data_IF_334373282875
#
_entry.id   IF_334373282875
#
_cell.length_a   1.000
_cell.length_b   1.000
_cell.length_c   1.000
_cell.angle_alpha   90.00
_cell.angle_beta   90.00
_cell.angle_gamma   90.00
#
_symmetry.space_group_name_H-M   'P 1'
#
loop_
_entity.id
_entity.type
_entity.pdbx_description
1 polymer ?
#
# COMPACT_ATOMS: atom_id res chain seq x y z
N UNK A 1 -5.82 -13.80 3.82
CA UNK A 1 -4.61 -13.07 4.93
C UNK A 1 -3.47 -12.73 3.64
N UNK A 2 -2.75 -11.75 4.16
CA UNK A 2 -1.55 -11.45 3.12
C UNK A 2 -0.33 -12.06 2.72
N UNK A 3 0.13 -12.78 3.51
CA UNK A 3 0.79 -14.04 2.85
C UNK A 3 0.07 -15.01 1.83
N UNK A 4 -1.17 -15.11 2.08
CA UNK A 4 -2.21 -16.05 0.20
C UNK A 4 -2.02 -14.99 -0.66
N UNK A 5 -2.13 -13.85 -0.35
CA UNK A 5 -1.65 -12.91 -1.56
C UNK A 5 -0.65 -12.47 -2.01
N UNK A 6 0.52 -12.35 -1.19
CA UNK A 6 1.82 -12.51 -1.77
C UNK A 6 2.20 -13.56 -2.50
N UNK A 7 1.63 -15.29 -2.04
CA UNK A 7 1.85 -16.25 -2.48
C UNK A 7 1.47 -16.73 -3.88
N UNK A 8 0.34 -15.81 -4.11
CA UNK A 8 -0.54 -16.24 -5.20
C UNK A 8 0.03 -14.96 -6.37
N UNK A 9 0.68 -14.11 -5.66
CA UNK A 9 1.62 -12.93 -6.73
C UNK A 9 0.73 -12.38 -7.48
N UNK A 10 1.57 -11.76 -8.64
CA UNK A 10 0.82 -10.82 -9.48
C UNK A 10 0.09 -11.71 -10.95
N UNK A 11 -0.91 -10.89 -11.66
CA UNK A 11 -1.51 -11.13 -12.86
C UNK A 11 -1.23 -10.15 -13.66
N UNK A 12 -1.18 -9.87 -14.88
CA UNK A 12 -1.46 -9.61 -16.00
C UNK A 12 -2.91 -9.39 -16.53
N UNK A 13 -4.03 -8.43 -16.32
CA UNK A 13 -5.11 -8.44 -16.91
C UNK A 13 -5.11 -8.26 -18.14
N UNK A 14 -6.38 -8.32 -19.14
CA UNK A 14 -6.28 -8.26 -20.81
C UNK A 14 -6.21 -6.85 -20.61
N UNK A 15 -6.44 -6.04 -19.85
CA UNK A 15 -6.41 -4.76 -20.00
C UNK A 15 -5.31 -3.58 -19.93
N UNK A 16 -4.25 -4.63 -19.65
CA UNK A 16 -3.13 -4.02 -19.13
C UNK A 16 -2.82 -4.66 -17.93
N UNK A 17 -3.53 -4.22 -16.93
CA UNK A 17 -3.77 -4.19 -15.48
C UNK A 17 -2.24 -5.13 -14.75
N UNK A 18 -2.28 -4.29 -14.03
CA UNK A 18 -0.88 -5.12 -12.72
C UNK A 18 -1.98 -5.43 -11.44
N UNK A 19 -2.19 -6.76 -11.64
CA UNK A 19 -3.15 -7.36 -10.44
C UNK A 19 -2.76 -8.22 -9.39
N UNK A 20 -2.77 -8.19 -8.17
CA UNK A 20 -2.52 -8.89 -7.12
C UNK A 20 -3.76 -10.06 -7.24
N UNK A 21 -2.98 -11.55 -8.06
CA UNK A 21 -3.77 -12.38 -8.19
C UNK A 21 -4.94 -13.17 -7.27
N UNK A 22 -4.26 -13.29 -6.05
CA UNK A 22 -5.25 -13.24 -5.37
C UNK A 22 -6.31 -12.43 -4.42
N UNK A 23 -6.72 -11.68 -4.96
CA UNK A 23 -7.29 -10.15 -5.09
C UNK A 23 -8.15 -10.15 -6.05
N UNK A 24 -8.14 -11.12 -7.31
CA UNK A 24 -8.36 -10.64 -8.56
C UNK A 24 -9.80 -11.14 -7.95
N UNK A 25 -11.75 -10.60 -8.61
CA UNK A 25 -12.83 -10.69 -8.05
C UNK A 25 -13.06 -11.88 -9.47
N UNK A 26 -13.67 -12.66 -9.02
CA UNK A 26 -14.12 -14.07 -9.77
C UNK A 26 -14.97 -13.78 -11.13
N UNK A 27 -15.72 -12.75 -10.94
CA UNK A 27 -16.65 -11.67 -12.00
C UNK A 27 -15.51 -10.69 -12.70
N UNK A 28 -15.43 -10.90 -13.91
CA UNK A 28 -14.89 -9.52 -14.32
C UNK A 28 -15.51 -8.36 -14.02
N UNK A 29 -15.01 -7.13 -13.55
CA UNK A 29 -15.68 -5.96 -13.82
C UNK A 29 -15.43 -5.35 -15.07
N UNK A 30 -15.67 -3.98 -14.69
CA UNK A 30 -15.59 -3.19 -15.90
C UNK A 30 -14.57 -1.74 -15.20
N UNK A 31 -13.61 -1.61 -15.45
CA UNK A 31 -13.07 -0.79 -15.23
C UNK A 31 -12.91 0.89 -16.51
N UNK A 32 -12.81 2.16 -16.14
CA UNK A 32 -13.15 2.97 -16.74
C UNK A 32 -11.16 3.05 -17.52
N UNK A 33 -10.10 2.90 -16.90
CA UNK A 33 -8.62 2.20 -17.33
C UNK A 33 -8.45 1.69 -16.48
N UNK A 34 -7.08 1.27 -16.83
CA UNK A 34 -6.29 0.61 -16.34
C UNK A 34 -5.79 1.00 -14.36
N UNK A 35 -5.73 2.37 -14.35
CA UNK A 35 -5.39 2.85 -13.23
C UNK A 35 -6.76 2.33 -11.88
N UNK A 36 -7.94 2.54 -12.86
CA UNK A 36 -9.09 1.98 -11.95
C UNK A 36 -9.16 0.80 -11.25
N UNK A 37 -8.90 0.09 -12.55
CA UNK A 37 -8.59 -1.75 -12.26
C UNK A 37 -7.75 -1.33 -11.22
N UNK A 38 -6.51 -1.10 -11.14
CA UNK A 38 -5.80 -1.47 -10.20
C UNK A 38 -5.61 -1.09 -9.11
N UNK A 39 -6.26 0.02 -8.85
CA UNK A 39 -6.47 0.77 -7.26
C UNK A 39 -7.70 0.00 -6.83
N UNK A 40 -9.00 -0.32 -7.75
CA UNK A 40 -9.70 -1.26 -7.32
C UNK A 40 -9.57 -2.67 -6.79
N UNK A 41 -8.76 -3.50 -7.64
CA UNK A 41 -8.11 -4.78 -6.96
C UNK A 41 -7.54 -4.21 -6.46
N UNK A 42 -6.48 -3.94 -6.27
CA UNK A 42 -5.29 -3.66 -4.89
C UNK A 42 -5.30 -3.43 -3.76
N UNK A 43 -6.48 -2.65 -3.95
CA UNK A 43 -6.48 -1.68 -2.40
C UNK A 43 -6.86 -2.73 -1.69
N UNK A 44 -6.33 -2.62 -0.34
CA UNK A 44 -6.47 -3.06 0.88
C UNK A 44 -6.35 -3.00 2.42
N UNK A 45 -7.41 -2.64 3.08
CA UNK A 45 -7.31 -2.81 4.45
C UNK A 45 -6.57 -3.21 5.51
N UNK A 46 -5.23 -2.83 5.83
CA UNK A 46 -4.52 -3.74 7.00
C UNK A 46 -5.14 -4.48 7.94
N UNK A 47 -4.91 -5.50 8.35
CA UNK A 47 -5.48 -6.39 9.32
C UNK A 47 -4.96 -5.65 10.78
N UNK A 48 -5.65 -5.39 11.77
CA UNK A 48 -5.71 -4.53 12.92
C UNK A 48 -6.35 -4.61 14.03
N UNK A 49 -6.98 -5.99 13.72
CA UNK A 49 -8.27 -6.21 14.82
C UNK A 49 -7.31 -6.60 16.37
N UNK A 50 -6.18 -6.84 15.71
CA UNK A 50 -5.47 -7.92 17.24
C UNK A 50 -4.03 -6.93 17.91
N UNK A 51 -4.39 -5.66 16.96
CA UNK A 51 -3.14 -4.56 17.40
C UNK A 51 -3.74 -3.69 18.39
N UNK A 52 -3.14 -3.00 19.91
CA UNK A 52 -3.54 -2.14 20.70
C UNK A 52 -4.46 -1.34 20.30
N UNK A 53 -5.06 -0.64 21.02
CA UNK A 53 -6.00 0.76 20.84
C UNK A 53 -5.18 1.78 21.01
N UNK A 54 -4.19 1.92 22.06
CA UNK A 54 -3.24 2.92 22.05
C UNK A 54 -2.48 3.26 20.93
N UNK A 55 -2.66 4.95 20.67
CA UNK A 55 -1.72 5.47 19.64
C UNK A 55 -0.68 5.06 19.01
N UNK A 56 0.10 5.24 20.56
CA UNK A 56 2.14 5.23 20.39
C UNK A 56 2.21 3.53 20.48
N UNK A 57 1.37 2.81 20.88
CA UNK A 57 1.59 1.08 20.85
C UNK A 57 1.55 1.00 19.23
N UNK A 58 0.33 1.70 19.11
CA UNK A 58 -0.64 0.92 17.48
C UNK A 58 0.20 1.11 16.57
N UNK A 59 0.59 2.53 16.22
CA UNK A 59 1.26 3.15 15.20
C UNK A 59 2.37 2.24 14.53
N UNK A 60 3.66 2.06 15.34
CA UNK A 60 4.40 1.10 14.92
C UNK A 60 4.06 -0.31 14.46
N UNK A 61 3.57 -0.96 15.01
CA UNK A 61 3.17 -2.08 14.59
C UNK A 61 1.88 -2.26 13.15
N UNK A 62 1.67 -1.45 12.98
CA UNK A 62 0.29 -1.07 12.03
C UNK A 62 1.24 -0.67 10.61
N UNK A 63 2.42 0.49 11.07
CA UNK A 63 3.31 0.82 9.83
C UNK A 63 4.20 -0.40 9.37
N UNK A 64 4.80 -1.06 10.64
CA UNK A 64 5.90 -2.28 10.12
C UNK A 64 4.85 -3.39 9.16
N UNK A 65 3.67 -3.85 9.33
CA UNK A 65 2.49 -4.49 8.87
C UNK A 65 2.63 -4.21 7.21
N UNK A 66 2.45 -2.80 7.17
CA UNK A 66 2.16 -2.22 6.03
C UNK A 66 3.60 -2.77 5.22
N UNK A 67 4.57 -2.04 6.01
CA UNK A 67 5.58 -2.08 5.05
C UNK A 67 6.28 -3.72 4.76
N UNK A 68 5.43 -4.70 5.55
CA UNK A 68 6.25 -5.85 5.57
C UNK A 68 5.67 -6.23 4.16
N UNK A 69 4.09 -6.50 3.83
CA UNK A 69 2.92 -6.65 2.48
C UNK A 69 3.66 -6.03 2.05
N UNK A 70 4.15 -4.64 1.87
CA UNK A 70 4.46 -3.67 0.53
C UNK A 70 5.92 -4.02 0.08
N UNK A 71 6.95 -4.45 0.67
CA UNK A 71 7.98 -4.70 0.39
C UNK A 71 7.60 -6.18 -0.25
N UNK A 72 7.28 -7.22 0.15
CA UNK A 72 6.76 -8.43 -0.40
C UNK A 72 5.83 -8.68 -1.51
N UNK A 73 5.48 -7.85 -1.42
CA UNK A 73 4.60 -7.27 -2.91
C UNK A 73 5.49 -6.66 -3.93
N UNK A 74 6.58 -5.49 -3.61
CA UNK A 74 6.97 -4.85 -4.70
C UNK A 74 8.01 -6.04 -5.08
N UNK A 75 8.45 -6.75 -4.30
CA UNK A 75 9.78 -7.90 -4.65
C UNK A 75 9.07 -8.70 -5.75
N UNK A 76 7.69 -9.43 -5.37
CA UNK A 76 7.01 -10.40 -6.40
C UNK A 76 6.77 -9.74 -7.39
N UNK A 77 6.66 -8.80 -7.35
CA UNK A 77 6.53 -7.53 -8.90
C UNK A 77 7.18 -7.54 -10.39
N UNK A 78 8.31 -7.33 -8.80
CA UNK A 78 10.15 -7.13 -9.86
C UNK A 78 10.10 -8.67 -10.78
N UNK A 79 10.40 -9.89 -9.72
CA UNK A 79 10.16 -10.68 -10.57
C UNK A 79 9.00 -11.50 -11.28
N UNK A 80 7.62 -10.54 -11.03
CA UNK A 80 6.70 -11.28 -12.52
C UNK A 80 6.90 -10.49 -13.32
N UNK A 81 7.09 -8.77 -12.96
CA UNK A 81 6.86 -7.69 -14.71
C UNK A 81 8.73 -7.36 -14.91
N UNK A 82 9.12 -7.81 -14.17
CA UNK A 82 10.92 -7.83 -14.94
C UNK A 82 11.11 -6.19 -14.45
N UNK A 83 10.54 -5.09 -13.78
CA UNK A 83 10.89 -3.90 -13.67
C UNK A 83 10.19 -3.48 -12.44
N UNK A 84 10.51 -2.11 -11.77
CA UNK A 84 10.30 -1.38 -10.51
C UNK A 84 8.92 -0.86 -10.76
N UNK A 85 8.37 -0.67 -12.12
CA UNK A 85 7.54 0.20 -11.73
C UNK A 85 6.02 0.62 -11.53
N UNK A 86 5.74 -0.86 -10.20
CA UNK A 86 4.53 -0.80 -9.57
C UNK A 86 4.94 -0.06 -8.20
N UNK A 87 4.20 0.99 -7.69
CA UNK A 87 4.56 1.88 -6.48
C UNK A 87 2.92 1.49 -5.56
N UNK A 88 3.77 1.47 -4.22
CA UNK A 88 2.72 1.37 -3.18
C UNK A 88 2.54 2.95 -3.02
N UNK A 89 0.73 3.19 -2.01
CA UNK A 89 0.31 3.72 -1.55
C UNK A 89 -0.04 3.14 -0.50
N UNK A 90 0.28 3.92 0.95
CA UNK A 90 0.06 3.57 2.19
C UNK A 90 -0.64 4.33 2.77
N UNK A 91 -2.23 4.44 3.53
CA UNK A 91 -2.39 5.60 3.87
C UNK A 91 -2.56 5.31 5.71
N UNK A 92 -2.38 5.91 6.44
CA UNK A 92 -2.95 5.95 7.84
C UNK A 92 -3.93 6.99 8.44
N UNK A 93 -5.18 6.23 8.74
CA UNK A 93 -6.16 7.16 9.06
C UNK A 93 -7.14 6.73 10.37
N UNK A 94 -7.66 7.81 10.88
CA UNK A 94 -8.99 7.67 12.14
C UNK A 94 -10.15 6.84 11.52
N UNK A 95 -10.64 5.43 11.81
CA UNK A 95 -11.61 5.29 11.77
C UNK A 95 -12.79 5.90 11.95
N UNK A 96 -13.75 6.18 11.40
CA UNK A 96 -15.37 6.91 11.71
C UNK A 96 -15.80 6.11 12.30
N UNK A 97 -15.13 5.51 13.42
CA UNK A 97 -15.89 5.12 14.93
C UNK A 97 -15.93 5.84 16.21
N UNK A 98 -16.64 5.33 17.54
CA UNK A 98 -16.61 5.91 18.54
C UNK A 98 -15.31 5.68 19.28
N UNK A 99 -14.47 4.94 18.99
CA UNK A 99 -13.31 4.57 19.29
C UNK A 99 -11.96 4.79 18.64
N UNK A 100 -12.30 5.51 17.21
CA UNK A 100 -11.25 6.26 16.34
C UNK A 100 -9.77 5.99 16.44
N UNK A 101 -10.37 4.16 15.97
CA UNK A 101 -9.04 4.01 16.25
C UNK A 101 -8.00 4.04 14.71
N UNK A 102 -6.62 4.16 14.80
CA UNK A 102 -6.05 4.44 13.65
C UNK A 102 -5.87 2.87 12.79
N UNK A 103 -6.18 3.20 11.36
CA UNK A 103 -6.22 2.07 10.53
C UNK A 103 -5.59 2.36 9.29
N UNK A 104 -5.47 1.30 9.05
CA UNK A 104 -4.76 1.60 7.10
C UNK A 104 -4.89 0.89 6.02
N UNK A 105 -4.65 1.77 4.92
CA UNK A 105 -4.96 1.46 3.51
C UNK A 105 -3.66 1.41 2.68
N UNK A 106 -3.53 0.07 2.11
CA UNK A 106 -2.20 -0.45 1.30
C UNK A 106 -2.77 -0.24 -0.33
N UNK A 107 -2.17 0.61 -1.44
CA UNK A 107 -3.19 0.30 -2.66
C UNK A 107 -1.47 0.69 -3.66
N UNK A 108 -1.84 -0.28 -4.30
CA UNK A 108 -0.66 -0.34 -5.64
C UNK A 108 -1.08 -0.20 -6.99
N UNK A 109 -0.19 0.53 -7.68
CA UNK A 109 -0.61 0.93 -9.04
C UNK A 109 0.77 1.06 -9.56
N UNK A 110 -0.04 0.97 -11.00
CA UNK A 110 1.67 1.56 -11.48
C UNK A 110 1.22 2.68 -12.35
N UNK A 111 2.21 3.78 -12.22
CA UNK A 111 2.09 5.21 -12.59
C UNK A 111 2.40 4.74 -14.08
N UNK A 112 1.56 5.63 -14.80
CA UNK A 112 2.08 6.15 -16.47
C UNK A 112 1.61 7.86 -16.44
N UNK A 113 2.99 7.52 -17.86
CA UNK A 113 3.15 9.17 -17.93
C UNK A 113 1.98 10.00 -18.35
N UNK A 114 1.14 9.20 -18.91
CA UNK A 114 -0.13 9.89 -19.81
C UNK A 114 -1.39 9.82 -19.04
N UNK A 115 -1.22 9.39 -18.00
CA UNK A 115 -2.33 9.01 -16.86
C UNK A 115 -1.99 9.69 -15.50
N UNK A 116 -3.46 10.71 -15.16
CA UNK A 116 -3.33 11.03 -13.75
C UNK A 116 -2.65 10.10 -12.54
N UNK A 117 -1.59 10.66 -11.83
CA UNK A 117 -1.12 9.86 -10.75
C UNK A 117 -2.46 9.30 -9.60
N UNK A 118 -2.65 8.44 -9.01
CA UNK A 118 -3.32 8.04 -8.31
C UNK A 118 -3.98 9.03 -7.17
N UNK A 119 -2.79 9.80 -6.46
CA UNK A 119 -2.69 10.26 -5.93
C UNK A 119 -1.92 11.65 -6.12
N UNK A 120 -2.66 12.64 -6.47
CA UNK A 120 -1.91 13.89 -7.51
C UNK A 120 -0.80 14.98 -6.44
N UNK A 121 -1.70 14.99 -5.28
CA UNK A 121 -1.21 16.09 -4.25
C UNK A 121 -1.10 15.41 -2.80
N UNK A 122 -0.18 14.57 -2.60
CA UNK A 122 0.31 13.97 -1.65
C UNK A 122 0.32 14.91 -0.26
N UNK A 123 0.64 16.20 -0.48
CA UNK A 123 0.87 17.38 0.86
C UNK A 123 -0.21 18.14 0.85
N UNK A 124 -1.34 18.22 -0.20
CA UNK A 124 -2.66 18.59 0.40
C UNK A 124 -3.73 17.48 1.28
N UNK A 125 -3.60 16.32 1.33
CA UNK A 125 -3.90 15.05 1.78
C UNK A 125 -3.91 15.21 3.88
N UNK A 126 -4.91 16.18 4.16
CA UNK A 126 -5.49 16.43 5.41
C UNK A 126 -5.93 15.18 6.44
N UNK A 127 -6.33 14.79 5.95
CA UNK A 127 -7.22 13.72 7.00
C UNK A 127 -6.57 12.36 6.60
N UNK A 128 -5.65 12.00 6.16
CA UNK A 128 -4.67 10.88 6.51
C UNK A 128 -3.27 11.36 6.20
N UNK A 129 -2.51 10.32 6.93
CA UNK A 129 -0.95 10.39 6.88
C UNK A 129 -1.06 9.73 5.43
N UNK A 130 -0.50 10.11 4.52
CA UNK A 130 0.00 8.95 3.07
C UNK A 130 1.55 9.11 2.47
N UNK A 131 1.93 8.09 2.56
CA UNK A 131 3.36 7.88 2.15
C UNK A 131 2.92 6.78 0.05
N UNK A 132 3.73 7.55 -0.73
CA UNK A 132 3.85 6.76 -1.87
C UNK A 132 5.38 5.69 -1.10
N UNK A 133 5.52 4.81 -1.73
CA UNK A 133 6.53 4.17 -1.69
C UNK A 133 6.93 3.09 -2.92
N UNK A 134 8.24 2.92 -3.22
CA UNK A 134 8.80 2.29 -4.63
C UNK A 134 9.54 1.19 -4.02
N UNK A 135 9.97 -0.16 -4.54
CA UNK A 135 10.84 -1.22 -4.48
C UNK A 135 12.38 -0.35 -3.79
N UNK A 136 13.19 0.44 -4.41
CA UNK A 136 13.99 1.68 -4.34
C UNK A 136 14.16 1.61 -2.88
N UNK A 137 12.88 2.11 -2.36
CA UNK A 137 13.17 2.79 -0.94
C UNK A 137 13.67 1.33 0.34
N UNK A 138 13.33 0.19 -0.32
CA UNK A 138 13.39 -1.19 0.54
C UNK A 138 15.07 -1.31 0.06
N UNK A 139 15.80 -0.74 -0.47
CA UNK A 139 17.48 -1.18 -1.16
C UNK A 139 18.10 -1.11 0.08
N UNK A 140 18.71 -2.44 0.92
CA UNK A 140 19.54 -3.03 1.79
C UNK A 140 18.80 -3.38 3.08
N UNK A 141 17.58 -3.50 2.29
CA UNK A 141 16.88 -4.76 3.59
C UNK A 141 16.86 -5.83 2.90
N UNK A 142 17.30 -6.72 3.72
CA UNK A 142 17.35 -8.27 3.23
C UNK A 142 16.26 -9.34 3.56
N UNK A 143 15.79 -9.05 4.94
CA UNK A 143 14.82 -9.52 5.10
C UNK A 143 13.54 -8.99 5.49
N UNK A 144 12.42 -9.04 5.56
CA UNK A 144 10.82 -8.69 5.68
C UNK A 144 11.07 -8.75 6.98
N UNK A 145 11.95 -9.23 8.11
CA UNK A 145 12.05 -8.80 9.58
C UNK A 145 12.75 -7.55 9.90
N UNK A 146 13.52 -7.40 8.94
CA UNK A 146 14.60 -6.51 9.16
C UNK A 146 13.79 -4.71 8.65
N UNK A 147 12.29 -5.05 8.30
CA UNK A 147 11.91 -4.06 8.06
C UNK A 147 11.20 -3.35 9.37
N UNK A 148 11.34 -3.95 10.63
CA UNK A 148 10.96 -3.99 11.80
C UNK A 148 12.11 -2.98 12.33
N UNK A 149 13.30 -2.23 11.95
CA UNK A 149 14.57 -1.17 11.87
C UNK A 149 14.12 -0.70 10.97
N UNK A 150 13.45 -0.66 10.04
CA UNK A 150 13.19 0.37 9.30
C UNK A 150 12.62 1.88 9.96
N UNK A 151 13.55 2.57 10.09
CA UNK A 151 13.45 4.36 10.97
C UNK A 151 12.82 5.16 9.24
N UNK A 152 11.61 5.48 8.92
CA UNK A 152 10.62 5.63 7.94
C UNK A 152 11.04 7.18 8.27
N UNK A 153 12.14 7.67 7.79
CA UNK A 153 12.98 8.95 8.14
C UNK A 153 12.77 10.23 6.49
N UNK A 154 11.65 9.61 5.99
CA UNK A 154 11.12 10.23 4.50
C UNK A 154 10.56 10.22 4.28
N UNK A 155 9.56 9.18 4.51
CA UNK A 155 8.27 8.40 3.84
C UNK A 155 6.71 8.88 4.32
N UNK A 156 6.37 9.73 5.40
CA UNK A 156 5.15 9.80 5.88
C UNK A 156 5.21 11.41 6.37
N UNK A 157 3.86 11.99 5.34
CA UNK A 157 3.70 12.90 5.60
C UNK A 157 2.23 13.41 6.56
N UNK A 158 2.94 13.81 7.45
CA UNK A 158 1.68 13.90 8.22
C UNK A 158 1.60 15.22 8.46
N UNK A 159 -0.57 15.59 9.04
CA UNK A 159 -0.86 16.94 8.59
C UNK A 159 -0.58 17.50 9.67
N UNK A 160 0.11 18.80 9.50
CA UNK A 160 0.68 19.95 10.15
C UNK A 160 -0.59 20.64 11.19
N UNK A 161 -0.77 19.64 12.79
CA UNK A 161 -1.27 20.16 13.49
C UNK A 161 -1.07 21.80 13.40
N UNK A 162 -2.36 22.69 13.11
CA UNK A 162 -2.76 24.41 13.40
C UNK A 162 -2.45 24.49 14.48
N UNK A 163 -0.98 24.75 15.04
CA UNK A 163 -1.42 25.55 16.56
C UNK A 163 -2.11 26.81 16.76
#
# INVERSE_FOLDING_TARGET
MFLEVVERGWSLTAAGGRVLAGLRPEASGIYVDRLSEETTVNGRGMTDYDLPAAPDERTPLLVRRCLAYVCACLRTAREEFGDTRVKAYVSLSYADTEEALLTSNVTFCTPLPDVRPYLQDLEAVTDAAVAEISLEDFEGVEDVEDVADFEGRSVWMWPRSSS
#
